data_IF_099052321571
#
_entry.id   IF_099052321571
#
_cell.length_a   1.000
_cell.length_b   1.000
_cell.length_c   1.000
_cell.angle_alpha   90.00
_cell.angle_beta   90.00
_cell.angle_gamma   90.00
#
_symmetry.space_group_name_H-M   'P 1'
#
loop_
_entity.id
_entity.type
_entity.pdbx_description
1 polymer ?
#
# COMPACT_ATOMS: atom_id res chain seq x y z
N UNK A 1 22.56 7.22 13.22
CA UNK A 1 21.63 7.09 13.47
C UNK A 1 20.53 5.74 13.24
N UNK A 2 20.15 4.58 13.47
CA UNK A 2 19.14 3.22 13.06
C UNK A 2 18.76 3.84 11.73
N UNK A 3 18.76 3.16 10.47
CA UNK A 3 18.15 3.56 9.25
C UNK A 3 16.27 3.23 9.62
N UNK A 4 15.97 2.40 10.68
CA UNK A 4 14.24 2.15 10.94
C UNK A 4 13.94 3.08 11.95
N UNK A 5 15.55 3.76 12.93
CA UNK A 5 15.04 5.26 13.75
C UNK A 5 14.36 6.83 12.97
N UNK A 6 15.25 6.48 11.54
CA UNK A 6 14.95 7.34 10.95
C UNK A 6 13.57 7.17 9.92
N UNK A 7 13.45 6.35 9.86
CA UNK A 7 12.08 5.89 8.98
C UNK A 7 10.28 6.28 9.68
N UNK A 8 10.64 5.76 11.44
CA UNK A 8 9.77 5.89 12.15
C UNK A 8 9.46 7.61 12.40
N UNK A 9 10.68 8.59 12.25
CA UNK A 9 10.53 9.54 12.41
C UNK A 9 9.94 10.35 11.26
N UNK A 10 10.73 10.14 10.17
CA UNK A 10 9.90 10.57 8.89
C UNK A 10 8.17 10.29 8.29
N UNK A 11 7.63 8.94 8.89
CA UNK A 11 6.20 8.43 9.12
C UNK A 11 5.81 9.56 10.11
N UNK A 12 6.10 9.51 11.52
CA UNK A 12 5.92 10.63 11.94
C UNK A 12 5.54 11.79 11.98
N UNK A 13 6.29 12.70 11.04
CA UNK A 13 6.26 13.56 10.15
C UNK A 13 5.08 14.17 9.54
N UNK A 14 5.13 12.55 8.64
CA UNK A 14 3.86 12.56 7.15
C UNK A 14 3.13 12.54 7.96
N UNK A 15 2.73 11.69 9.36
CA UNK A 15 0.80 11.54 9.87
C UNK A 15 0.47 12.83 10.36
N UNK A 16 1.70 13.39 11.38
CA UNK A 16 1.15 15.10 11.68
C UNK A 16 0.78 15.86 10.92
N UNK A 17 1.41 16.00 9.68
CA UNK A 17 0.96 16.70 8.47
C UNK A 17 -0.28 16.64 8.59
N UNK A 18 -1.03 14.76 7.57
CA UNK A 18 -2.00 14.47 7.58
C UNK A 18 -2.96 15.06 8.70
N UNK A 19 -2.64 14.80 9.73
CA UNK A 19 -3.64 15.29 11.04
C UNK A 19 -3.97 16.56 11.17
N UNK A 20 -2.45 17.59 10.87
CA UNK A 20 -3.27 19.09 11.20
C UNK A 20 -3.46 19.59 9.20
N UNK A 21 -3.66 18.39 8.67
CA UNK A 21 -3.88 18.84 6.85
C UNK A 21 -5.52 19.36 7.09
N UNK A 22 -6.11 20.84 7.20
CA UNK A 22 -7.29 21.06 6.69
C UNK A 22 -8.08 20.60 5.58
N UNK A 23 -8.40 19.39 4.93
CA UNK A 23 -9.13 19.65 3.27
C UNK A 23 -9.89 20.39 2.79
N UNK A 24 -10.66 21.33 4.21
CA UNK A 24 -11.55 22.52 3.28
C UNK A 24 -10.54 23.76 2.89
N UNK A 25 -9.54 23.78 3.19
CA UNK A 25 -8.30 24.93 3.51
C UNK A 25 -6.91 24.96 1.93
N UNK A 26 -7.41 24.11 1.21
CA UNK A 26 -6.53 24.71 -0.58
C UNK A 26 -5.49 24.76 -0.06
N UNK A 27 -4.84 24.42 1.14
CA UNK A 27 -3.39 24.90 0.70
C UNK A 27 -3.08 23.09 -0.17
N UNK A 28 -2.66 23.49 -1.32
CA UNK A 28 -2.19 22.73 -2.08
C UNK A 28 -0.29 22.65 -2.13
N UNK A 29 0.07 21.70 -0.08
CA UNK A 29 1.51 21.54 -0.57
C UNK A 29 1.79 20.24 -0.99
N UNK A 30 2.42 20.19 -1.87
CA UNK A 30 3.15 19.38 -2.80
C UNK A 30 4.12 18.36 -1.87
N UNK A 31 3.61 17.02 -1.25
CA UNK A 31 4.17 16.52 -0.13
C UNK A 31 5.18 15.44 -0.61
N UNK A 32 5.08 15.34 -2.48
CA UNK A 32 5.92 14.39 -3.41
C UNK A 32 7.58 15.23 -2.97
N UNK A 33 7.35 16.74 -3.53
CA UNK A 33 8.08 17.74 -3.41
C UNK A 33 8.88 17.66 -1.90
N UNK A 34 8.16 17.42 -0.72
CA UNK A 34 8.65 17.50 0.11
C UNK A 34 9.53 16.14 0.45
N UNK A 35 8.75 14.97 0.70
CA UNK A 35 9.17 14.03 1.06
C UNK A 35 10.02 12.91 0.13
N UNK A 36 9.58 13.25 -1.25
CA UNK A 36 10.26 11.68 -1.71
C UNK A 36 11.51 11.64 -2.00
N UNK A 37 12.61 12.92 -1.62
CA UNK A 37 13.91 12.27 -1.74
C UNK A 37 14.11 11.55 -0.75
N UNK A 38 13.54 11.72 0.48
CA UNK A 38 14.06 11.57 1.88
C UNK A 38 13.17 10.23 1.95
N UNK A 39 12.48 9.48 1.36
CA UNK A 39 12.37 7.79 0.96
C UNK A 39 12.20 7.17 -0.29
N UNK A 40 13.25 8.23 -1.02
CA UNK A 40 14.19 7.32 -2.11
C UNK A 40 15.88 7.03 -1.23
N UNK A 41 15.94 7.66 -0.68
CA UNK A 41 16.79 7.52 0.29
C UNK A 41 16.82 6.65 1.53
N UNK A 42 15.82 6.57 1.72
CA UNK A 42 15.44 5.22 3.02
C UNK A 42 14.94 3.96 2.37
N UNK A 43 15.04 3.90 1.00
CA UNK A 43 14.47 3.35 0.49
C UNK A 43 12.58 2.80 0.63
N UNK A 44 11.73 2.89 -0.55
CA UNK A 44 10.68 2.79 -0.89
C UNK A 44 9.71 1.69 -0.16
N UNK A 45 10.31 0.17 -0.56
CA UNK A 45 9.74 -1.07 0.18
C UNK A 45 10.30 -0.70 2.00
N UNK A 46 11.34 -0.36 2.48
CA UNK A 46 12.07 -0.23 3.43
C UNK A 46 10.98 0.50 4.78
N UNK A 47 10.58 2.15 3.69
CA UNK A 47 9.22 2.92 4.01
C UNK A 47 7.90 2.06 4.31
N UNK A 48 7.56 1.43 3.31
CA UNK A 48 6.30 0.96 3.27
C UNK A 48 6.19 -0.43 4.43
N UNK A 49 7.13 -1.70 4.51
CA UNK A 49 7.70 -2.40 5.55
C UNK A 49 7.26 -1.32 6.86
N UNK A 50 8.00 -0.86 7.25
CA UNK A 50 8.03 0.43 8.46
C UNK A 50 6.54 0.76 8.68
N UNK A 51 6.31 1.16 8.09
CA UNK A 51 4.46 1.87 7.87
C UNK A 51 3.64 0.91 8.19
N UNK A 52 3.58 -0.31 8.03
CA UNK A 52 2.86 -1.42 8.19
C UNK A 52 2.98 -2.02 9.88
N UNK A 53 4.27 -2.16 9.57
CA UNK A 53 4.95 -2.84 11.16
C UNK A 53 4.16 -2.11 12.11
N UNK A 54 3.92 -0.48 12.16
CA UNK A 54 4.11 0.03 13.40
C UNK A 54 2.64 0.92 13.16
N UNK A 55 2.20 0.37 11.90
CA UNK A 55 0.93 1.41 11.75
C UNK A 55 -0.45 0.68 11.51
N UNK A 56 -0.28 -0.98 11.72
CA UNK A 56 -1.89 -1.56 11.47
C UNK A 56 -2.61 -2.17 11.83
N UNK A 57 -2.64 -1.58 13.34
CA UNK A 57 -3.61 -1.20 13.98
C UNK A 57 -4.72 -0.51 14.24
N UNK A 58 -4.07 0.70 13.26
CA UNK A 58 -5.07 1.96 13.41
C UNK A 58 -5.30 2.93 12.20
N UNK A 59 -5.35 1.95 11.09
CA UNK A 59 -5.64 2.28 9.99
C UNK A 59 -4.79 3.00 9.33
N UNK A 60 -3.74 3.99 10.17
CA UNK A 60 -3.12 4.82 9.51
C UNK A 60 -1.86 4.35 8.52
N UNK A 61 -1.92 3.10 8.24
CA UNK A 61 -0.88 2.34 7.69
C UNK A 61 -1.45 2.65 6.12
N UNK A 62 -2.93 2.41 5.95
CA UNK A 62 -3.75 2.17 4.63
C UNK A 62 -3.82 4.01 4.42
N UNK A 63 -3.86 4.40 5.53
CA UNK A 63 -4.60 5.90 5.28
C UNK A 63 -3.03 6.67 4.34
N UNK A 64 -2.21 6.48 4.66
CA UNK A 64 -0.70 6.88 4.69
C UNK A 64 -0.63 6.66 3.50
N UNK A 65 -0.40 5.08 3.03
CA UNK A 65 -0.19 4.61 1.81
C UNK A 65 -1.25 5.30 0.99
N UNK A 66 -2.70 5.46 1.10
CA UNK A 66 -3.34 5.81 0.18
C UNK A 66 -3.18 7.56 -0.76
N UNK A 67 -2.59 8.94 0.42
CA UNK A 67 -1.95 9.44 0.61
C UNK A 67 -0.81 9.75 -0.17
N UNK A 68 0.14 8.86 -0.24
CA UNK A 68 1.51 9.14 -0.49
C UNK A 68 1.03 8.44 -1.38
N UNK A 69 0.95 8.73 -3.00
CA UNK A 69 0.95 7.86 -3.70
C UNK A 69 2.70 7.48 -4.36
N UNK A 70 2.92 8.66 -4.49
CA UNK A 70 4.62 8.91 -4.73
C UNK A 70 5.38 7.81 -4.03
N UNK A 71 5.21 7.13 -3.20
CA UNK A 71 5.83 6.37 -2.49
C UNK A 71 5.96 4.87 -3.08
N UNK A 72 5.25 4.73 -3.69
CA UNK A 72 4.44 3.24 -4.23
C UNK A 72 4.26 3.02 -5.63
N UNK A 73 3.87 4.18 -6.43
CA UNK A 73 3.36 4.15 -7.76
C UNK A 73 4.39 3.21 -8.86
N UNK A 74 5.63 3.35 -8.20
CA UNK A 74 6.68 2.64 -9.04
C UNK A 74 7.11 1.39 -8.82
N UNK A 75 6.51 0.65 -7.87
CA UNK A 75 6.49 -0.54 -7.67
C UNK A 75 5.83 -1.20 -8.73
N UNK A 76 6.75 -2.36 -9.00
CA UNK A 76 6.79 -3.49 -9.73
C UNK A 76 5.79 -4.51 -8.85
N UNK A 77 4.70 -5.59 -9.62
CA UNK A 77 3.95 -6.36 -9.07
C UNK A 77 4.79 -7.58 -7.73
N UNK A 78 6.74 -7.52 -8.53
CA UNK A 78 6.99 -8.74 -7.98
C UNK A 78 7.65 -7.69 -6.14
N UNK A 79 7.72 -6.09 -6.33
CA UNK A 79 8.05 -5.51 -5.09
C UNK A 79 6.49 -5.73 -4.05
N UNK A 80 5.30 -5.61 -4.54
CA UNK A 80 4.15 -6.22 -4.08
C UNK A 80 4.26 -7.75 -3.61
N UNK A 81 4.93 -8.47 -4.39
CA UNK A 81 4.74 -9.80 -3.86
C UNK A 81 6.12 -10.03 -2.81
N UNK A 82 6.96 -8.95 -2.88
CA UNK A 82 7.85 -9.20 -2.03
C UNK A 82 7.30 -8.53 -0.65
N UNK A 83 6.43 -7.40 -0.64
CA UNK A 83 5.87 -7.12 0.59
C UNK A 83 4.78 -8.23 1.34
N UNK A 84 4.22 -8.89 0.46
CA UNK A 84 2.84 -9.54 1.06
C UNK A 84 3.83 -10.81 2.16
N UNK A 85 5.06 -11.49 0.96
CA UNK A 85 5.88 -12.58 1.94
C UNK A 85 6.42 -11.84 3.17
N UNK A 86 6.83 -10.87 3.31
CA UNK A 86 7.35 -10.36 4.24
C UNK A 86 6.67 -10.25 5.74
N UNK A 87 5.19 -10.08 5.11
CA UNK A 87 4.03 -10.16 6.04
C UNK A 87 3.14 -11.28 6.05
N UNK A 88 3.09 -11.92 5.51
CA UNK A 88 2.35 -13.28 5.14
C UNK A 88 1.96 -13.89 6.37
N UNK A 89 3.10 -14.08 7.93
CA UNK A 89 2.86 -14.61 8.99
C UNK A 89 1.91 -13.38 9.82
N UNK A 90 2.24 -12.31 9.49
CA UNK A 90 1.65 -11.09 10.59
C UNK A 90 0.10 -11.06 10.36
N UNK A 91 -0.92 -11.62 11.40
CA UNK A 91 -2.17 -11.71 10.81
C UNK A 91 -3.43 -9.80 10.65
N UNK A 92 -2.55 -9.12 11.59
CA UNK A 92 -3.27 -7.75 11.56
C UNK A 92 -2.56 -7.05 10.34
N UNK A 93 -1.67 -7.20 10.04
CA UNK A 93 -0.75 -6.74 9.01
C UNK A 93 -1.91 -6.90 7.64
N UNK A 94 -2.23 -8.44 7.27
CA UNK A 94 -2.48 -9.10 6.25
C UNK A 94 -3.83 -8.20 6.05
N UNK A 95 -4.29 -8.31 7.14
CA UNK A 95 -5.86 -7.68 6.92
C UNK A 95 -6.11 -6.75 6.46
N UNK A 96 -4.72 -5.81 6.79
CA UNK A 96 -4.78 -4.37 6.09
C UNK A 96 -4.05 -4.03 4.73
N UNK A 97 -3.50 -5.00 4.18
CA UNK A 97 -2.46 -5.33 3.39
C UNK A 97 -3.72 -6.06 2.12
N UNK A 98 -4.30 -6.96 2.68
CA UNK A 98 -5.60 -7.43 1.80
C UNK A 98 -6.95 -6.45 1.24
N UNK A 99 -6.93 -5.38 2.44
CA UNK A 99 -7.87 -4.40 1.87
C UNK A 99 -7.47 -3.42 0.88
N UNK A 100 -6.04 -3.13 1.01
CA UNK A 100 -5.12 -2.06 0.49
C UNK A 100 -5.09 -2.88 -1.15
N UNK A 101 -4.68 -4.16 -1.23
CA UNK A 101 -4.09 -4.51 -2.64
C UNK A 101 -5.88 -4.55 -3.51
N UNK A 102 -6.85 -4.77 -2.85
CA UNK A 102 -8.03 -5.21 -3.37
C UNK A 102 -9.57 -3.65 -3.65
N UNK A 103 -8.78 -2.70 -2.88
CA UNK A 103 -9.28 -1.96 -2.68
C UNK A 103 -8.69 -0.46 -3.95
N UNK A 104 -7.08 -0.33 -3.53
CA UNK A 104 -6.91 0.91 -4.15
C UNK A 104 -5.47 -0.01 -5.50
N UNK A 105 -5.16 -1.00 -5.14
CA UNK A 105 -4.11 -1.33 -6.09
C UNK A 105 -4.75 -1.96 -7.09
N UNK A 106 -6.36 -2.32 -6.60
CA UNK A 106 -6.70 -3.11 -8.10
C UNK A 106 -6.03 -4.46 -7.88
N UNK A 107 -5.44 -5.20 -7.74
CA UNK A 107 -4.68 -6.73 -7.38
C UNK A 107 -5.95 -7.52 -6.65
N UNK A 108 -6.22 -8.80 -7.39
CA UNK A 108 -6.68 -9.96 -6.70
C UNK A 108 -6.14 -10.96 -5.75
N UNK A 109 -5.68 -10.09 -5.15
CA UNK A 109 -4.75 -10.75 -3.70
C UNK A 109 -4.94 -11.81 -3.08
N UNK A 110 -6.18 -12.59 -3.54
CA UNK A 110 -7.24 -14.40 -3.08
C UNK A 110 -6.38 -14.64 -4.01
N UNK A 111 -6.11 -14.70 -5.64
CA UNK A 111 -5.83 -15.09 -6.36
C UNK A 111 -4.32 -15.77 -6.49
N UNK A 112 -3.38 -14.20 -5.97
CA UNK A 112 -2.32 -14.16 -5.94
C UNK A 112 -2.28 -15.18 -4.53
N UNK A 113 -2.40 -15.17 -3.21
CA UNK A 113 -2.65 -16.00 -2.09
C UNK A 113 -2.64 -17.43 -2.75
N UNK A 114 -3.54 -17.44 -3.25
CA UNK A 114 -3.78 -18.68 -3.66
C UNK A 114 -3.09 -19.84 -5.03
N UNK A 115 -2.76 -19.14 -5.81
CA UNK A 115 -1.82 -20.15 -6.46
C UNK A 115 -0.30 -19.67 -6.17
N UNK A 116 0.22 -18.62 -5.61
CA UNK A 116 1.61 -18.14 -5.40
C UNK A 116 2.21 -18.97 -3.91
N UNK A 117 2.86 -20.10 -4.57
CA UNK A 117 3.75 -20.85 -3.57
C UNK A 117 4.20 -20.82 -2.33
N UNK A 118 5.19 -19.74 -2.97
CA UNK A 118 5.71 -18.78 -1.62
C UNK A 118 4.98 -18.56 -0.47
N UNK A 119 3.54 -18.53 -0.82
CA UNK A 119 3.01 -17.56 0.02
C UNK A 119 2.80 -18.62 1.27
N UNK A 120 2.71 -19.09 2.68
CA UNK A 120 2.75 -19.70 3.54
C UNK A 120 0.91 -19.77 3.93
N UNK A 121 1.02 -20.56 3.98
CA UNK A 121 -0.57 -21.56 4.10
C UNK A 121 -1.19 -20.78 5.69
N UNK A 122 -0.98 -20.30 6.25
CA UNK A 122 -1.34 -19.09 7.08
C UNK A 122 -2.18 -18.09 6.96
N UNK A 123 -1.57 -17.44 5.55
CA UNK A 123 -2.14 -16.85 5.60
C UNK A 123 -2.74 -17.14 4.08
N UNK A 124 -3.00 -18.14 3.61
CA UNK A 124 -4.00 -18.70 3.00
C UNK A 124 -5.51 -19.20 3.52
N UNK A 125 -5.04 -19.74 4.81
CA UNK A 125 -5.92 -20.04 5.95
C UNK A 125 -6.95 -18.36 6.57
N UNK A 126 -5.75 -17.28 6.41
CA UNK A 126 -6.49 -16.51 7.15
C UNK A 126 -7.45 -16.02 6.11
N UNK A 127 -6.86 -15.11 4.67
CA UNK A 127 -7.90 -15.14 3.59
C UNK A 127 -9.12 -15.82 3.77
N UNK A 128 -9.17 -17.41 3.97
CA UNK A 128 -10.34 -17.95 3.82
C UNK A 128 -11.40 -17.60 4.62
N UNK A 129 -10.50 -17.43 6.00
CA UNK A 129 -11.45 -16.98 7.27
C UNK A 129 -11.99 -15.62 7.55
N UNK A 130 -11.14 -14.53 7.29
CA UNK A 130 -11.87 -13.49 7.09
C UNK A 130 -12.68 -13.09 5.84
N UNK A 131 -11.94 -13.39 4.81
CA UNK A 131 -12.82 -13.10 3.32
C UNK A 131 -13.00 -14.13 2.96
N UNK A 132 -14.40 -14.72 3.02
CA UNK A 132 -14.90 -16.41 2.41
C UNK A 132 -15.70 -15.87 1.35
N UNK A 133 -15.97 -14.51 0.88
CA UNK A 133 -16.44 -13.93 -0.65
C UNK A 133 -15.00 -13.49 -1.77
N UNK A 134 -14.21 -13.81 -0.75
CA UNK A 134 -12.97 -13.54 -1.72
C UNK A 134 -12.72 -12.18 -0.91
N UNK A 135 -11.33 -11.30 -1.90
CA UNK A 135 -11.05 -10.14 -1.44
C UNK A 135 -11.75 -8.81 -1.49
N UNK A 136 -11.74 -7.91 -0.94
CA UNK A 136 -13.04 -6.79 -0.95
C UNK A 136 -12.62 -6.07 -2.37
N UNK A 137 -13.80 -6.05 -2.77
CA UNK A 137 -14.29 -5.13 -3.91
C UNK A 137 -13.88 -4.38 -4.00
N UNK A 138 -13.15 -3.22 -5.13
CA UNK A 138 -12.50 -2.07 -5.23
C UNK A 138 -13.40 -0.82 -4.20
N UNK A 139 -12.81 -0.43 -3.41
CA UNK A 139 -13.49 0.71 -2.82
C UNK A 139 -12.61 1.82 -3.18
N UNK A 140 -13.82 2.86 -3.96
CA UNK A 140 -12.76 3.93 -4.64
C UNK A 140 -12.94 5.14 -3.97
N UNK A 141 -12.20 5.82 -3.44
CA UNK A 141 -12.02 7.52 -3.99
C UNK A 141 -10.23 7.19 -4.61
N UNK A 142 -10.86 8.15 -5.77
CA UNK A 142 -10.21 8.44 -7.04
C UNK A 142 -8.78 9.77 -6.27
N UNK A 143 -9.52 10.25 -5.60
CA UNK A 143 -9.22 12.26 -5.20
C UNK A 143 -7.50 11.48 -4.72
N UNK A 144 -6.99 10.31 -4.42
CA UNK A 144 -5.25 10.31 -4.24
C UNK A 144 -4.88 10.53 -5.35
N UNK A 145 -5.19 9.37 -6.41
CA UNK A 145 -4.76 9.48 -7.43
C UNK A 145 -4.83 10.82 -8.57
N UNK A 146 -5.59 10.89 -8.51
CA UNK A 146 -6.16 12.52 -9.46
C UNK A 146 -5.11 13.83 -8.71
N UNK A 147 -5.24 13.95 -7.46
CA UNK A 147 -3.73 14.85 -6.76
C UNK A 147 -2.97 14.62 -7.43
N UNK A 148 -2.26 13.88 -7.90
CA UNK A 148 -0.73 13.34 -8.38
C UNK A 148 -1.08 13.35 -9.89
N UNK A 149 -1.85 13.52 -10.79
CA UNK A 149 -2.32 13.49 -12.30
C UNK A 149 -1.70 11.95 -12.17
N UNK A 150 -2.08 11.06 -11.59
CA UNK A 150 -2.01 9.45 -12.03
C UNK A 150 -3.14 9.51 -12.82
N UNK A 151 -3.29 9.08 -13.92
CA UNK A 151 -4.14 7.84 -14.10
C UNK A 151 -4.06 6.40 -13.59
N UNK A 152 -5.24 5.56 -13.29
CA UNK A 152 -4.61 4.79 -12.02
C UNK A 152 -4.82 3.26 -13.10
N UNK A 153 -6.08 3.60 -14.42
CA UNK A 153 -5.37 2.40 -15.24
C UNK A 153 -3.72 2.26 -16.20
N UNK A 154 -3.30 3.20 -15.87
CA UNK A 154 -1.94 3.24 -16.59
C UNK A 154 -1.02 2.28 -15.12
N UNK A 155 -1.38 2.29 -14.22
CA UNK A 155 -0.70 1.58 -12.83
C UNK A 155 -1.06 0.11 -13.14
N UNK A 156 -2.58 0.15 -13.17
CA UNK A 156 -3.02 -1.12 -13.56
C UNK A 156 -2.53 -2.36 -14.59
N UNK A 157 -2.58 -0.93 -15.60
CA UNK A 157 -1.92 -1.96 -16.91
C UNK A 157 -0.65 -2.50 -17.02
N UNK A 158 -0.10 -1.88 -16.16
CA UNK A 158 1.54 -2.49 -15.73
C UNK A 158 1.47 -3.53 -15.21
N UNK A 159 0.60 -3.47 -14.10
CA UNK A 159 0.87 -4.91 -13.20
C UNK A 159 0.32 -5.74 -13.44
N UNK A 160 -0.80 -6.08 -14.82
CA UNK A 160 -1.19 -6.95 -15.20
C UNK A 160 -0.17 -7.37 -16.48
N UNK A 161 0.35 -6.18 -17.22
CA UNK A 161 1.42 -7.02 -18.13
C UNK A 161 3.14 -7.64 -17.45
N UNK A 162 2.90 -7.17 -16.27
CA UNK A 162 3.65 -8.33 -15.34
C UNK A 162 3.31 -9.47 -15.24
N UNK A 163 1.94 -9.84 -15.30
CA UNK A 163 1.18 -10.90 -14.65
C UNK A 163 0.73 -10.61 -13.43
N UNK A 164 0.40 -9.29 -12.84
CA UNK A 164 -0.57 -9.45 -11.39
C UNK A 164 -2.04 -9.90 -11.56
N UNK A 165 -2.80 -10.73 -10.45
CA UNK A 165 -3.80 -10.95 -10.90
C UNK A 165 -4.62 -9.80 -10.69
N UNK A 166 -5.55 -9.43 -11.72
CA UNK A 166 -5.89 -7.67 -11.51
C UNK A 166 -7.69 -8.67 -11.48
N UNK A 167 -8.32 -7.22 -10.36
CA UNK A 167 -9.66 -7.20 -10.06
C UNK A 167 -10.52 -5.99 -11.09
N UNK A 168 -9.60 -5.44 -11.67
CA UNK A 168 -10.18 -4.45 -12.70
C UNK A 168 -9.76 -4.62 -14.03
N UNK A 169 -11.03 -4.54 -15.12
CA UNK A 169 -10.59 -4.60 -16.32
C UNK A 169 -9.84 -3.21 -16.93
N UNK A 170 -8.86 -3.45 -17.23
CA UNK A 170 -7.75 -2.72 -18.13
C UNK A 170 -7.29 -3.51 -18.88
#
# INVERSE_FOLDING_TARGET
>A
MNSQNELLTLIAEMQQYLEKWDFDLNENIDLEEKYSQRVKELGEFNFVVCLFENYSNSSWGMIMMMHFVFVWQNFSYQDWQNILYFFAQNSIVLYELIRFYGGFLGINIGQMIQEDKEVPDEARSYLKRYFSKGTPKQMYSLDPFERYGIEPATLWKRWKEEGAPMNVDV
#
